data_IF_867038408262
#
_entry.id   IF_867038408262
#
_cell.length_a   1.000
_cell.length_b   1.000
_cell.length_c   1.000
_cell.angle_alpha   90.00
_cell.angle_beta   90.00
_cell.angle_gamma   90.00
#
_symmetry.space_group_name_H-M   'P 1'
#
loop_
_entity.id
_entity.type
_entity.pdbx_description
1 polymer ?
#
# COMPACT_ATOMS: atom_id res chain seq x y z
N UNK A 1 65.83 -16.11 53.86
CA UNK A 1 65.24 -14.11 53.50
C UNK A 1 64.26 -15.00 53.80
N UNK A 2 63.54 -13.78 55.45
CA UNK A 2 62.07 -13.83 55.61
C UNK A 2 61.97 -12.98 55.36
N UNK A 3 60.55 -13.00 54.64
CA UNK A 3 59.51 -11.49 54.25
C UNK A 3 59.33 -11.41 55.49
N UNK A 4 59.46 -10.13 55.48
CA UNK A 4 58.78 -9.37 56.88
C UNK A 4 57.09 -8.93 56.26
N UNK A 5 56.10 -9.05 57.23
CA UNK A 5 54.72 -8.66 57.07
C UNK A 5 54.63 -7.38 56.41
N UNK A 6 55.48 -6.53 56.38
CA UNK A 6 55.59 -5.01 55.95
C UNK A 6 55.35 -5.28 54.16
N UNK A 7 56.33 -6.21 53.66
CA UNK A 7 57.26 -6.41 52.63
C UNK A 7 56.09 -7.51 51.97
N UNK A 8 55.32 -8.24 52.78
CA UNK A 8 53.75 -8.70 52.31
C UNK A 8 52.88 -7.44 51.82
N UNK A 9 52.94 -7.30 52.59
CA UNK A 9 51.27 -5.91 52.48
C UNK A 9 51.84 -4.80 51.79
N UNK A 10 52.96 -4.49 51.23
CA UNK A 10 53.28 -3.81 50.35
C UNK A 10 53.10 -4.46 48.77
N UNK A 11 53.73 -5.35 48.43
CA UNK A 11 53.27 -6.48 47.79
C UNK A 11 51.91 -6.39 47.31
N UNK A 12 51.42 -7.04 48.13
CA UNK A 12 49.47 -6.83 48.04
C UNK A 12 49.05 -5.46 47.32
N UNK A 13 49.47 -4.61 48.08
CA UNK A 13 49.05 -3.28 47.87
C UNK A 13 49.11 -2.26 46.08
N UNK A 14 50.71 -2.64 45.93
CA UNK A 14 51.00 -2.79 44.53
C UNK A 14 50.16 -3.46 43.35
N UNK A 15 50.30 -4.69 43.74
CA UNK A 15 49.31 -5.55 43.04
C UNK A 15 47.88 -5.55 43.36
N UNK A 16 47.29 -4.86 43.82
CA UNK A 16 45.70 -4.45 44.03
C UNK A 16 45.55 -3.01 42.95
N UNK A 17 46.66 -2.18 43.45
CA UNK A 17 46.74 -0.92 42.74
C UNK A 17 46.99 -1.06 41.23
N UNK A 18 48.02 -1.86 40.91
CA UNK A 18 48.27 -2.57 38.95
C UNK A 18 46.35 -3.16 38.74
N UNK A 19 45.97 -4.22 39.48
CA UNK A 19 45.01 -4.66 38.95
C UNK A 19 43.76 -3.94 38.39
N UNK A 20 43.63 -2.89 39.73
CA UNK A 20 42.76 -1.80 39.71
C UNK A 20 42.58 -0.64 38.04
N UNK A 21 44.08 -0.51 37.40
CA UNK A 21 44.33 -0.05 36.50
C UNK A 21 44.63 -0.79 35.38
N UNK A 22 44.64 -2.13 35.20
CA UNK A 22 44.50 -3.20 34.54
C UNK A 22 42.96 -3.37 34.18
N UNK A 23 42.33 -3.55 35.28
CA UNK A 23 40.68 -4.20 35.37
C UNK A 23 40.37 -3.20 33.71
N UNK A 24 39.82 -4.04 32.94
CA UNK A 24 39.53 -3.29 32.03
C UNK A 24 37.70 -2.62 31.79
N UNK A 25 38.42 -0.95 31.29
CA UNK A 25 37.42 -0.38 31.20
C UNK A 25 36.17 -0.69 30.33
N UNK A 26 34.76 -1.27 30.65
CA UNK A 26 34.39 -1.02 29.71
C UNK A 26 33.26 0.13 29.37
N UNK A 27 34.55 0.11 27.87
CA UNK A 27 34.01 1.73 27.35
C UNK A 27 32.49 1.85 26.44
N UNK A 28 32.90 0.12 25.79
CA UNK A 28 31.63 -0.34 24.88
C UNK A 28 30.27 -0.09 24.87
N UNK A 29 29.93 -0.33 26.59
CA UNK A 29 28.57 -0.09 26.53
C UNK A 29 27.89 1.80 27.13
N UNK A 30 28.71 2.35 27.43
CA UNK A 30 28.59 3.91 27.69
C UNK A 30 28.55 4.40 26.00
N UNK A 31 29.22 4.31 25.62
CA UNK A 31 29.48 4.55 23.87
C UNK A 31 28.04 4.06 22.97
N UNK A 32 27.53 3.15 22.94
CA UNK A 32 26.25 2.65 22.62
C UNK A 32 24.98 3.45 22.97
N UNK A 33 24.90 3.04 24.37
CA UNK A 33 23.60 4.24 25.10
C UNK A 33 23.58 5.59 24.92
N UNK A 34 24.98 6.13 24.90
CA UNK A 34 24.83 7.63 24.41
C UNK A 34 24.64 7.86 22.64
N UNK A 35 24.89 6.84 21.90
CA UNK A 35 24.20 7.08 20.51
C UNK A 35 22.92 6.43 20.38
N UNK A 36 22.50 5.50 21.29
CA UNK A 36 20.89 5.30 20.99
C UNK A 36 20.09 6.73 21.93
N UNK A 37 20.54 7.24 23.00
CA UNK A 37 20.16 8.33 23.54
C UNK A 37 20.27 9.73 21.65
N UNK A 38 21.42 9.39 21.83
CA UNK A 38 21.34 10.51 20.34
C UNK A 38 20.37 10.47 19.37
N UNK A 39 20.28 9.18 18.59
CA UNK A 39 19.18 8.82 17.88
C UNK A 39 17.77 9.19 18.05
N UNK A 40 17.27 8.89 19.43
CA UNK A 40 16.20 8.96 19.97
C UNK A 40 15.78 10.15 19.96
N UNK A 41 16.43 10.82 20.27
CA UNK A 41 16.21 12.88 19.96
C UNK A 41 15.62 12.73 19.02
N UNK A 42 16.24 12.64 17.53
CA UNK A 42 16.16 12.92 16.20
C UNK A 42 15.31 12.29 15.43
N UNK A 43 15.30 10.98 15.88
CA UNK A 43 14.40 10.08 14.87
C UNK A 43 12.89 10.02 15.93
N UNK A 44 12.00 10.62 15.08
CA UNK A 44 10.28 10.62 16.25
C UNK A 44 10.02 9.36 16.00
N UNK A 45 9.23 8.98 16.54
CA UNK A 45 8.15 7.77 16.91
C UNK A 45 7.54 8.20 15.46
N UNK A 46 6.87 6.64 14.66
CA UNK A 46 6.50 6.34 13.46
C UNK A 46 4.74 6.31 14.04
N UNK A 47 4.20 6.62 12.93
CA UNK A 47 2.66 6.11 13.20
C UNK A 47 2.64 6.64 11.89
N UNK A 48 1.19 5.11 11.54
CA UNK A 48 1.43 4.77 10.09
C UNK A 48 -0.09 5.67 10.22
N UNK A 49 0.23 6.68 8.80
CA UNK A 49 -1.49 7.56 8.22
C UNK A 49 -1.36 7.28 6.82
N UNK A 50 -1.74 6.10 5.91
CA UNK A 50 -1.91 6.45 4.45
C UNK A 50 -2.14 7.18 4.33
N UNK A 51 -3.41 7.79 4.46
CA UNK A 51 -4.36 9.03 3.91
C UNK A 51 -3.53 10.46 4.02
N UNK A 52 -2.03 10.26 4.73
CA UNK A 52 -1.23 12.00 4.54
C UNK A 52 0.26 11.11 4.07
N UNK A 53 0.20 9.70 3.23
CA UNK A 53 1.49 9.46 2.33
C UNK A 53 2.32 9.16 3.85
N UNK A 54 2.30 9.24 5.44
CA UNK A 54 2.63 8.83 6.50
C UNK A 54 2.94 6.77 6.40
N UNK A 55 3.61 6.44 5.21
CA UNK A 55 4.15 5.28 5.62
C UNK A 55 5.42 4.47 5.73
N UNK A 56 5.49 3.34 6.03
CA UNK A 56 6.64 3.24 7.10
C UNK A 56 8.24 3.52 6.12
N UNK A 57 7.87 3.24 4.59
CA UNK A 57 8.60 3.55 4.04
C UNK A 57 9.32 5.16 3.58
N UNK A 58 7.98 5.90 3.40
CA UNK A 58 8.71 6.98 3.53
C UNK A 58 9.28 7.47 3.91
N UNK A 59 8.80 6.90 6.19
CA UNK A 59 9.68 7.20 7.18
C UNK A 59 11.03 6.61 7.50
N UNK A 60 10.94 5.63 7.42
CA UNK A 60 12.38 4.90 7.21
C UNK A 60 13.48 5.85 6.01
N UNK A 61 13.03 5.91 4.67
CA UNK A 61 14.34 6.47 3.67
C UNK A 61 14.34 7.98 4.46
N UNK A 62 13.51 8.47 5.05
CA UNK A 62 13.62 10.06 5.57
C UNK A 62 14.66 9.54 6.56
N UNK A 63 14.89 8.71 7.46
CA UNK A 63 15.89 8.70 8.78
C UNK A 63 17.03 7.86 8.34
N UNK A 64 16.82 6.78 7.54
CA UNK A 64 18.03 5.75 7.54
C UNK A 64 19.49 6.65 6.95
N UNK A 65 19.22 7.44 6.63
CA UNK A 65 20.89 7.94 6.74
C UNK A 65 21.13 8.97 7.73
N UNK A 66 20.14 9.31 8.70
CA UNK A 66 20.61 9.67 10.21
C UNK A 66 21.05 8.20 11.25
N UNK A 67 20.40 7.05 10.54
CA UNK A 67 20.98 6.29 11.15
C UNK A 67 21.88 5.07 10.57
N UNK A 68 22.07 5.51 9.60
CA UNK A 68 23.53 4.91 9.38
C UNK A 68 24.63 5.73 9.50
N UNK A 69 24.73 7.43 9.60
CA UNK A 69 25.74 8.25 9.80
C UNK A 69 26.02 8.26 11.28
N UNK A 70 24.62 8.54 12.30
CA UNK A 70 25.09 8.21 13.65
C UNK A 70 25.17 7.02 14.47
N UNK A 71 24.24 6.03 13.67
CA UNK A 71 24.16 4.56 14.39
C UNK A 71 25.15 3.62 13.57
N UNK A 72 26.34 4.13 13.01
CA UNK A 72 26.61 3.18 11.96
C UNK A 72 28.16 2.48 13.10
N UNK A 73 27.93 2.61 14.64
CA UNK A 73 28.88 2.32 15.71
C UNK A 73 27.86 0.78 16.07
N UNK A 74 26.36 1.03 16.14
CA UNK A 74 25.53 0.27 16.61
C UNK A 74 25.92 -1.42 15.49
N UNK A 75 25.91 -2.29 16.13
CA UNK A 75 25.47 -3.61 15.33
C UNK A 75 24.13 -3.73 14.45
N UNK A 76 24.01 -4.71 13.53
CA UNK A 76 22.57 -4.19 12.66
C UNK A 76 21.80 -4.79 13.26
N UNK A 77 21.49 -5.78 14.72
CA UNK A 77 20.85 -5.99 15.26
C UNK A 77 20.23 -5.07 16.57
N UNK A 78 21.06 -4.12 16.87
CA UNK A 78 20.57 -3.02 17.66
C UNK A 78 19.78 -1.84 16.67
N UNK A 79 20.18 -1.80 15.55
CA UNK A 79 20.01 -0.86 14.56
C UNK A 79 18.51 -1.35 14.55
N UNK A 80 17.86 -2.24 13.76
CA UNK A 80 16.66 -2.78 14.02
C UNK A 80 15.78 -2.48 14.97
N UNK A 81 16.57 -3.46 16.01
CA UNK A 81 15.65 -2.81 17.75
C UNK A 81 15.47 -1.23 17.96
N UNK A 82 16.33 -0.59 17.55
CA UNK A 82 16.47 0.54 18.29
C UNK A 82 15.15 1.19 16.69
N UNK A 83 14.40 0.76 15.32
CA UNK A 83 13.60 1.07 14.74
C UNK A 83 12.50 0.54 14.97
N UNK A 84 12.26 -0.67 15.52
CA UNK A 84 11.06 -1.08 16.15
C UNK A 84 10.60 -0.16 17.56
N UNK A 85 11.12 -0.11 18.10
CA UNK A 85 10.96 0.85 19.45
C UNK A 85 10.72 2.24 19.07
N UNK A 86 10.90 2.83 17.70
CA UNK A 86 9.94 3.75 17.10
C UNK A 86 8.96 3.75 16.70
N UNK A 87 7.87 2.61 16.70
CA UNK A 87 7.01 2.46 16.31
C UNK A 87 6.31 2.75 17.40
N UNK A 88 5.14 3.34 17.19
CA UNK A 88 3.86 3.72 18.21
C UNK A 88 3.21 2.21 18.56
N UNK A 89 2.48 2.59 19.82
CA UNK A 89 1.86 1.48 20.72
C UNK A 89 1.01 0.65 19.62
N UNK A 90 0.47 1.38 18.72
CA UNK A 90 -0.63 0.79 17.90
C UNK A 90 -0.08 0.04 16.79
N UNK A 91 1.05 0.94 16.12
CA UNK A 91 2.05 0.25 15.19
C UNK A 91 2.85 -0.69 15.54
N UNK A 92 3.47 -0.97 16.81
CA UNK A 92 4.26 -1.75 17.65
C UNK A 92 3.30 -3.37 17.86
N UNK A 93 1.91 -3.02 18.43
CA UNK A 93 1.08 -4.46 18.28
C UNK A 93 0.79 -4.66 17.34
N UNK A 94 0.15 -3.97 16.26
CA UNK A 94 0.02 -4.64 14.45
C UNK A 94 1.65 -5.03 14.50
N UNK A 95 2.26 -5.21 14.36
CA UNK A 95 3.77 -6.20 13.89
C UNK A 95 3.84 -6.87 14.34
N UNK A 96 4.07 -6.76 16.14
CA UNK A 96 4.26 -8.36 16.79
C UNK A 96 3.20 -9.10 16.26
N UNK A 97 2.30 -9.16 16.30
CA UNK A 97 0.57 -9.46 15.73
C UNK A 97 1.28 -10.44 14.51
N UNK A 98 1.46 -9.34 13.56
CA UNK A 98 1.70 -9.77 12.21
C UNK A 98 2.84 -10.97 12.53
N UNK A 99 4.03 -10.95 13.07
CA UNK A 99 5.25 -11.23 12.63
C UNK A 99 4.99 -13.39 13.62
N UNK A 100 3.91 -13.28 14.14
CA UNK A 100 3.39 -14.64 15.05
C UNK A 100 3.66 -15.85 14.22
N UNK A 101 4.44 -16.91 14.59
CA UNK A 101 4.90 -16.99 15.74
C UNK A 101 6.11 -16.84 15.77
N UNK A 102 7.10 -15.94 15.20
CA UNK A 102 8.29 -15.42 14.64
C UNK A 102 8.31 -14.38 16.19
N UNK A 103 9.60 -14.45 16.93
CA UNK A 103 9.62 -13.22 18.20
C UNK A 103 10.59 -12.01 16.82
N UNK A 104 10.26 -10.51 17.67
CA UNK A 104 11.29 -9.73 17.40
C UNK A 104 12.57 -10.02 16.95
N UNK A 105 13.03 -10.92 18.14
CA UNK A 105 14.50 -10.85 18.54
C UNK A 105 15.19 -11.99 17.77
N UNK A 106 14.29 -12.88 16.65
CA UNK A 106 15.02 -14.12 16.04
C UNK A 106 14.46 -13.62 14.18
N UNK A 107 13.81 -12.35 13.89
CA UNK A 107 14.16 -11.89 13.07
C UNK A 107 15.03 -10.99 12.49
N UNK A 108 15.77 -11.57 11.41
CA UNK A 108 17.45 -11.07 10.37
C UNK A 108 16.30 -9.36 10.15
N UNK A 109 17.26 -8.68 10.07
CA UNK A 109 17.01 -7.35 9.94
C UNK A 109 16.56 -7.26 8.46
N UNK A 110 16.88 -7.88 7.59
CA UNK A 110 16.24 -7.67 6.17
C UNK A 110 14.78 -8.21 5.98
N UNK A 111 14.58 -9.03 6.69
CA UNK A 111 13.02 -9.66 6.78
C UNK A 111 12.55 -8.37 7.88
N UNK A 112 12.53 -8.28 8.67
CA UNK A 112 12.08 -7.13 9.69
C UNK A 112 11.47 -5.64 8.78
N UNK A 113 13.22 -5.01 8.11
CA UNK A 113 12.58 -3.64 7.18
C UNK A 113 11.51 -4.22 6.52
N UNK A 114 11.53 -5.40 5.58
CA UNK A 114 10.47 -6.30 4.54
C UNK A 114 9.35 -6.15 4.57
N UNK A 115 9.13 -6.85 6.38
CA UNK A 115 7.59 -6.77 6.88
C UNK A 115 7.14 -5.69 7.60
N UNK A 116 8.03 -5.09 8.05
CA UNK A 116 7.56 -3.16 8.60
C UNK A 116 6.85 -2.42 6.89
N UNK A 117 7.96 -2.68 5.95
CA UNK A 117 7.48 -2.16 4.87
C UNK A 117 5.90 -2.34 4.11
N UNK A 118 5.81 -3.67 4.04
CA UNK A 118 4.76 -4.48 3.83
C UNK A 118 3.55 -4.37 4.85
N UNK A 119 3.98 -3.78 6.00
CA UNK A 119 2.37 -4.09 6.77
C UNK A 119 1.98 -2.95 6.58
N UNK A 120 3.06 -1.61 6.87
CA UNK A 120 2.79 -0.32 6.94
C UNK A 120 2.47 0.54 5.73
N UNK A 121 2.25 -0.26 4.38
CA UNK A 121 2.06 0.31 2.75
C UNK A 121 0.87 1.20 2.81
N UNK A 122 0.73 1.56 1.56
CA UNK A 122 -0.50 1.95 0.76
C UNK A 122 -0.69 0.73 -0.29
N UNK A 123 -1.52 0.23 0.67
CA UNK A 123 -2.76 -1.27 0.28
C UNK A 123 -3.23 -0.41 -1.52
N UNK A 124 -2.71 0.23 -2.28
CA UNK A 124 -3.20 0.57 -3.72
C UNK A 124 -2.35 -0.03 -4.41
N UNK A 125 -3.21 -0.71 -5.31
CA UNK A 125 -2.58 -1.16 -6.88
C UNK A 125 -1.72 -0.01 -7.48
N UNK A 126 -0.82 -0.61 -8.43
CA UNK A 126 -0.06 0.20 -9.35
C UNK A 126 -1.37 1.03 -9.99
N UNK A 127 -2.25 0.43 -10.64
CA UNK A 127 -3.51 0.95 -11.69
C UNK A 127 -4.16 2.21 -10.49
N UNK A 128 -4.56 1.72 -9.60
CA UNK A 128 -5.32 2.96 -8.96
C UNK A 128 -4.39 4.01 -8.69
N UNK A 129 -3.34 4.18 -8.19
CA UNK A 129 -2.31 5.24 -8.14
C UNK A 129 -2.34 5.50 -9.11
N UNK A 130 -2.10 5.44 -10.58
CA UNK A 130 -2.02 5.87 -11.99
C UNK A 130 -3.34 6.41 -12.19
N UNK A 131 -4.91 6.13 -11.83
CA UNK A 131 -6.10 6.35 -12.33
C UNK A 131 -6.21 7.89 -10.99
N UNK A 132 -5.76 7.58 -9.62
CA UNK A 132 -6.33 8.74 -8.58
C UNK A 132 -4.97 10.16 -9.14
N UNK A 133 -3.36 9.86 -9.71
CA UNK A 133 -2.91 10.63 -10.12
C UNK A 133 -3.40 11.65 -11.56
N UNK A 134 -3.66 10.68 -12.07
CA UNK A 134 -4.72 11.70 -13.21
C UNK A 134 -5.96 12.32 -13.35
N UNK A 135 -6.83 12.14 -11.95
CA UNK A 135 -7.45 12.75 -11.09
C UNK A 135 -7.47 13.85 -10.16
N UNK A 136 -6.10 14.16 -9.83
CA UNK A 136 -5.71 15.52 -9.14
C UNK A 136 -6.27 16.38 -10.09
N UNK A 137 -6.84 17.53 -9.46
CA UNK A 137 -7.65 18.53 -9.43
C UNK A 137 -6.97 19.99 -8.69
N UNK A 138 -6.69 21.00 -9.22
CA UNK A 138 -6.17 22.36 -8.44
C UNK A 138 -6.67 22.39 -7.29
N UNK A 139 -8.50 22.45 -6.95
CA UNK A 139 -9.06 22.26 -5.82
C UNK A 139 -8.87 23.32 -4.96
N UNK A 140 -8.41 24.67 -4.85
CA UNK A 140 -7.97 25.75 -4.33
C UNK A 140 -6.83 25.93 -3.68
N UNK A 141 -5.56 24.99 -4.20
CA UNK A 141 -4.26 24.99 -3.86
C UNK A 141 -3.55 26.41 -5.08
N UNK A 142 -2.27 26.42 -4.05
CA UNK A 142 -1.16 27.19 -4.70
C UNK A 142 -0.91 26.68 -6.12
N UNK A 143 -0.13 27.32 -6.99
CA UNK A 143 0.48 26.38 -8.02
C UNK A 143 1.84 25.58 -7.24
N UNK A 144 2.19 26.26 -6.37
CA UNK A 144 3.34 25.31 -5.43
C UNK A 144 2.84 23.97 -4.83
N UNK A 145 2.01 24.26 -4.08
CA UNK A 145 1.01 23.33 -3.71
C UNK A 145 0.98 21.83 -4.49
N UNK A 146 0.25 22.58 -5.35
CA UNK A 146 0.04 21.56 -6.28
C UNK A 146 1.05 20.88 -7.74
N UNK A 147 1.94 21.72 -8.03
CA UNK A 147 3.27 21.33 -8.06
C UNK A 147 4.26 19.98 -7.39
N UNK A 148 3.87 20.29 -6.09
CA UNK A 148 4.36 19.45 -4.60
C UNK A 148 3.36 18.04 -4.89
N UNK A 149 1.96 17.91 -4.91
CA UNK A 149 1.04 17.08 -5.16
C UNK A 149 1.07 16.09 -6.66
N UNK A 150 1.15 16.78 -7.66
CA UNK A 150 1.56 16.17 -8.85
C UNK A 150 2.89 15.34 -8.89
N UNK A 151 3.93 15.80 -8.53
CA UNK A 151 5.07 15.57 -8.06
C UNK A 151 5.54 13.95 -7.36
N UNK A 152 4.60 13.95 -6.47
CA UNK A 152 4.33 13.14 -5.35
C UNK A 152 3.99 11.97 -5.98
N UNK A 153 2.65 12.45 -6.59
CA UNK A 153 1.71 11.22 -7.25
C UNK A 153 2.06 10.74 -8.40
N UNK A 154 3.43 11.41 -9.15
CA UNK A 154 3.57 11.25 -10.31
C UNK A 154 4.89 10.11 -9.96
N UNK A 155 5.81 10.01 -8.74
CA UNK A 155 6.50 9.31 -8.23
C UNK A 155 5.61 7.81 -7.83
N UNK A 156 4.54 7.97 -6.81
CA UNK A 156 3.96 6.91 -6.74
C UNK A 156 3.09 6.25 -7.40
N UNK A 157 2.59 6.58 -8.42
CA UNK A 157 2.22 6.02 -9.50
C UNK A 157 3.54 5.09 -11.38
N UNK A 158 4.85 6.04 -11.08
CA UNK A 158 5.88 4.96 -11.49
C UNK A 158 5.42 5.14 -13.11
N UNK A 159 5.28 7.11 -13.11
CA UNK A 159 4.90 7.38 -14.67
C UNK A 159 6.04 7.36 -15.69
N UNK A 160 7.30 7.51 -14.86
CA UNK A 160 8.88 7.50 -15.72
C UNK A 160 9.09 5.91 -16.20
N UNK A 161 8.11 5.08 -16.00
CA UNK A 161 8.39 3.45 -16.96
C UNK A 161 7.55 3.46 -18.19
N UNK A 162 6.62 4.27 -18.08
CA UNK A 162 5.04 3.76 -18.86
C UNK A 162 5.43 3.45 -20.12
N UNK A 163 4.91 2.75 -20.74
CA UNK A 163 4.46 1.97 -22.36
C UNK A 163 3.86 3.01 -22.61
N UNK A 164 3.64 3.60 -24.15
CA UNK A 164 3.03 3.93 -24.88
C UNK A 164 1.19 3.07 -24.83
N UNK A 165 1.24 1.80 -24.91
CA UNK A 165 0.31 1.15 -24.90
C UNK A 165 -0.37 0.72 -23.51
N UNK A 166 0.36 1.00 -22.30
CA UNK A 166 -0.32 1.27 -20.98
C UNK A 166 -1.49 2.71 -21.04
N UNK A 167 -0.18 3.49 -21.70
CA UNK A 167 -0.80 5.12 -21.54
C UNK A 167 -2.15 5.03 -22.19
N UNK A 168 -1.93 4.24 -23.78
CA UNK A 168 -3.51 4.41 -24.19
C UNK A 168 -5.12 3.86 -23.38
N UNK A 169 -4.65 2.84 -22.27
CA UNK A 169 -5.35 2.35 -21.35
C UNK A 169 -5.67 3.41 -20.47
N UNK A 170 -4.81 3.65 -19.95
CA UNK A 170 -5.23 5.50 -19.19
C UNK A 170 -6.13 6.32 -20.30
N UNK A 171 -5.86 5.87 -20.91
CA UNK A 171 -6.70 7.54 -21.79
C UNK A 171 -7.70 6.63 -22.11
N UNK A 172 -7.99 5.24 -22.36
CA UNK A 172 -9.53 5.17 -22.49
C UNK A 172 -10.03 5.03 -21.11
N UNK A 173 -9.45 4.79 -20.23
CA UNK A 173 -10.28 4.90 -18.55
C UNK A 173 -10.63 5.99 -18.54
N UNK A 174 -10.32 7.77 -18.92
CA UNK A 174 -10.43 8.99 -18.70
C UNK A 174 -11.53 8.78 -19.76
N UNK A 175 -11.14 8.42 -21.07
CA UNK A 175 -12.73 8.57 -21.75
C UNK A 175 -14.34 7.54 -21.40
N UNK A 176 -13.95 6.44 -20.43
CA UNK A 176 -15.17 6.23 -20.18
C UNK A 176 -16.38 6.82 -18.63
N UNK A 177 -15.52 8.03 -18.56
CA UNK A 177 -15.46 8.62 -17.27
C UNK A 177 -17.64 8.90 -17.09
N UNK A 178 -18.20 9.02 -18.26
CA UNK A 178 -19.67 8.99 -18.41
C UNK A 178 -19.93 7.67 -17.30
N UNK A 179 -21.24 7.88 -16.68
CA UNK A 179 -22.08 6.96 -16.24
C UNK A 179 -22.76 6.05 -16.75
N UNK A 180 -23.41 6.38 -18.47
CA UNK A 180 -23.39 5.14 -19.57
C UNK A 180 -22.20 3.86 -19.62
N UNK A 181 -21.07 4.25 -19.42
CA UNK A 181 -20.01 3.17 -19.58
C UNK A 181 -19.47 2.97 -18.42
N UNK A 182 -20.36 2.64 -17.03
CA UNK A 182 -19.60 2.48 -15.97
C UNK A 182 -19.51 0.87 -16.07
N UNK A 183 -20.22 -0.13 -16.60
CA UNK A 183 -20.07 -1.69 -16.69
C UNK A 183 -18.67 -1.70 -17.40
N UNK A 184 -18.41 -1.25 -18.74
CA UNK A 184 -17.07 -1.12 -19.90
C UNK A 184 -16.39 -0.96 -18.73
N UNK A 185 -16.03 0.52 -18.02
CA UNK A 185 -15.04 0.80 -17.45
C UNK A 185 -14.82 -0.09 -16.23
N UNK A 186 -15.91 -0.78 -15.51
CA UNK A 186 -15.89 -1.89 -14.56
C UNK A 186 -15.11 -2.68 -15.34
N UNK A 187 -15.55 -2.86 -16.60
CA UNK A 187 -14.55 -4.23 -16.60
C UNK A 187 -13.46 -4.33 -17.19
N UNK A 188 -13.05 -2.97 -17.88
CA UNK A 188 -11.77 -2.56 -18.67
C UNK A 188 -10.84 -2.19 -17.24
N UNK A 189 -10.97 -1.91 -16.37
CA UNK A 189 -10.36 -1.82 -14.94
C UNK A 189 -9.96 -2.93 -14.16
N UNK A 190 -11.11 -4.43 -14.50
CA UNK A 190 -10.62 -5.84 -14.39
C UNK A 190 -9.04 -5.93 -14.95
N UNK A 191 -8.97 -6.15 -16.01
CA UNK A 191 -8.49 -6.38 -17.19
C UNK A 191 -6.68 -6.13 -16.99
N UNK A 192 -6.70 -4.35 -16.18
CA UNK A 192 -5.71 -3.31 -15.90
C UNK A 192 -5.19 -4.03 -14.68
N UNK A 193 -6.20 -4.62 -13.72
CA UNK A 193 -5.59 -4.57 -12.15
C UNK A 193 -5.20 -6.39 -12.00
N UNK A 194 -5.33 -7.20 -13.05
CA UNK A 194 -5.44 -8.40 -13.13
C UNK A 194 -3.41 -8.48 -13.37
N UNK A 195 -2.65 -7.44 -13.44
CA UNK A 195 -1.72 -7.68 -13.68
C UNK A 195 -0.88 -8.74 -15.19
N UNK A 196 -1.48 -8.50 -15.97
CA UNK A 196 -1.30 -9.22 -17.32
C UNK A 196 -0.79 -8.26 -18.08
N UNK A 197 -0.04 -8.17 -18.74
CA UNK A 197 0.55 -7.56 -19.90
C UNK A 197 -0.36 -7.71 -21.31
N UNK A 198 -1.54 -6.87 -20.64
CA UNK A 198 -2.42 -6.83 -22.17
C UNK A 198 -1.92 -5.46 -22.97
N UNK A 199 -1.94 -6.13 -24.05
CA UNK A 199 -1.63 -4.84 -24.96
C UNK A 199 -3.29 -4.27 -25.81
N UNK A 200 -3.07 -2.57 -25.84
CA UNK A 200 -4.47 -1.93 -26.01
C UNK A 200 -5.44 -2.46 -26.82
N UNK A 201 -5.04 -2.95 -28.31
CA UNK A 201 -5.60 -3.86 -29.19
C UNK A 201 -6.60 -4.86 -28.30
N UNK A 202 -5.73 -5.65 -27.29
CA UNK A 202 -6.55 -6.92 -26.77
C UNK A 202 -7.63 -6.37 -25.84
N UNK A 203 -7.18 -4.88 -25.39
CA UNK A 203 -8.09 -4.44 -23.85
C UNK A 203 -9.26 -3.97 -25.36
N UNK A 204 -8.96 -3.75 -26.33
CA UNK A 204 -10.46 -3.06 -27.18
C UNK A 204 -11.16 -4.59 -28.00
N UNK A 205 -10.41 -5.52 -28.26
CA UNK A 205 -11.56 -6.37 -28.65
C UNK A 205 -11.77 -7.20 -27.94
N UNK A 206 -11.55 -6.71 -26.66
CA UNK A 206 -12.19 -7.52 -25.14
C UNK A 206 -13.70 -6.70 -25.00
N UNK A 207 -13.32 -5.44 -24.96
CA UNK A 207 -14.41 -4.75 -24.43
C UNK A 207 -15.27 -4.71 -25.44
N UNK A 208 -14.95 -4.38 -26.96
CA UNK A 208 -16.20 -4.91 -27.97
C UNK A 208 -16.75 -6.28 -27.98
N UNK A 209 -16.20 -6.60 -27.92
CA UNK A 209 -16.98 -8.68 -27.39
C UNK A 209 -17.74 -8.41 -26.27
N UNK A 210 -17.56 -7.73 -25.20
CA UNK A 210 -18.70 -7.89 -24.12
C UNK A 210 -19.85 -6.69 -24.36
N UNK A 211 -19.81 -5.35 -25.31
CA UNK A 211 -21.04 -4.50 -25.60
C UNK A 211 -21.51 -5.66 -26.45
N UNK A 212 -20.86 -6.35 -27.79
CA UNK A 212 -21.80 -6.95 -28.33
C UNK A 212 -22.69 -7.78 -27.77
N UNK A 213 -22.44 -8.66 -26.57
CA UNK A 213 -23.02 -9.55 -25.55
C UNK A 213 -24.31 -8.68 -24.66
N UNK A 214 -23.54 -7.57 -24.63
CA UNK A 214 -24.78 -6.77 -24.10
C UNK A 214 -25.76 -6.41 -24.32
N UNK A 215 -25.50 -6.29 -25.97
CA UNK A 215 -26.79 -5.61 -27.03
C UNK A 215 -27.15 -7.30 -26.96
N UNK A 216 -26.91 -8.50 -27.48
CA UNK A 216 -27.88 -9.55 -27.78
C UNK A 216 -28.44 -9.63 -26.19
N UNK A 217 -27.79 -9.74 -25.13
CA UNK A 217 -28.89 -10.06 -23.93
C UNK A 217 -29.73 -9.15 -24.03
N UNK A 218 -29.94 -7.98 -24.07
CA UNK A 218 -31.01 -6.79 -24.43
C UNK A 218 -31.97 -7.58 -24.55
N UNK A 219 -33.28 -7.39 -23.78
CA UNK A 219 -34.35 -8.06 -24.14
C UNK A 219 -35.01 -7.52 -25.69
N UNK A 220 -35.00 -8.27 -26.55
CA UNK A 220 -35.29 -7.64 -28.14
C UNK A 220 -37.01 -7.21 -27.36
N UNK A 221 -37.20 -5.83 -27.59
CA UNK A 221 -38.51 -5.13 -27.54
C UNK A 221 -39.30 -6.13 -28.54
N UNK A 222 -40.20 -6.68 -27.60
CA UNK A 222 -41.54 -7.86 -27.91
C UNK A 222 -41.76 -7.80 -29.17
N UNK A 223 -41.68 -8.36 -30.18
CA UNK A 223 -42.59 -8.85 -31.13
C UNK A 223 -43.80 -8.82 -30.50
N UNK A 224 -44.74 -8.08 -30.37
CA UNK A 224 -46.25 -7.92 -29.88
C UNK A 224 -46.78 -9.06 -31.11
N UNK A 225 -46.89 -10.19 -30.54
CA UNK A 225 -48.09 -11.11 -31.43
C UNK A 225 -49.20 -10.31 -31.57
N UNK A 226 -49.38 -9.40 -32.60
CA UNK A 226 -51.00 -9.32 -32.93
C UNK A 226 -51.87 -9.98 -32.89
N UNK A 227 -52.93 -11.02 -31.94
CA UNK A 227 -53.79 -11.87 -31.64
C UNK A 227 -54.89 -10.98 -32.66
N UNK A 228 -54.83 -11.07 -33.38
CA UNK A 228 -55.99 -10.00 -34.44
C UNK A 228 -57.43 -11.01 -33.54
N UNK A 229 -58.02 -9.79 -33.13
CA UNK A 229 -59.83 -10.06 -32.73
C UNK A 229 -60.33 -11.23 -33.56
N UNK A 230 -61.31 -12.26 -32.74
CA UNK A 230 -61.69 -13.05 -33.86
C UNK A 230 -62.76 -12.43 -34.86
N UNK A 231 -62.98 -11.91 -36.01
CA UNK A 231 -63.96 -11.57 -36.65
C UNK A 231 -65.85 -11.60 -36.10
N UNK A 232 -65.97 -11.04 -35.37
CA UNK A 232 -67.50 -11.05 -34.77
C UNK A 232 -67.87 -11.41 -36.37
N UNK A 233 -69.15 -12.62 -36.64
CA UNK A 233 -70.09 -13.07 -37.62
C UNK A 233 -71.06 -12.17 -36.73
N UNK A 234 -71.90 -11.40 -37.77
CA UNK A 234 -73.42 -10.72 -37.08
C UNK A 234 -74.50 -11.91 -36.71
N UNK A 235 -75.11 -11.93 -36.16
CA UNK A 235 -76.17 -13.30 -35.81
C UNK A 235 -77.30 -13.14 -37.47
N UNK A 236 -77.56 -14.23 -37.91
CA UNK A 236 -78.22 -13.94 -38.77
C UNK A 236 -79.85 -13.61 -38.03
N UNK A 237 -80.91 -13.02 -38.62
CA UNK A 237 -82.26 -12.72 -38.21
C UNK A 237 -83.15 -13.73 -38.24
N UNK A 238 -83.72 -13.90 -37.03
CA UNK A 238 -84.87 -14.93 -36.52
C UNK A 238 -85.86 -14.70 -37.54
N UNK A 239 -86.32 -15.35 -38.40
CA UNK A 239 -87.53 -15.50 -39.60
C UNK A 239 -88.82 -15.62 -38.01
N UNK A 240 -89.45 -14.54 -38.12
CA UNK A 240 -90.66 -15.26 -37.34
C UNK A 240 -91.84 -16.00 -37.69
N UNK A 241 -91.87 -17.13 -37.05
CA UNK A 241 -93.45 -17.79 -37.35
C UNK A 241 -94.19 -17.12 -36.45
N UNK A 242 -95.26 -16.71 -37.20
CA UNK A 242 -96.53 -16.01 -36.58
C UNK A 242 -97.21 -17.14 -36.16
N UNK A 243 -97.90 -16.91 -35.19
CA UNK A 243 -99.16 -17.70 -34.17
C UNK A 243 -100.33 -17.09 -34.33
N UNK A 244 -101.08 -17.24 -34.66
CA UNK A 244 -103.23 -17.16 -34.80
C UNK A 244 -103.43 -17.66 -33.55
N UNK A 245 -104.04 -16.98 -32.85
CA UNK A 245 -105.31 -16.43 -32.81
C UNK A 245 -105.22 -15.16 -31.73
#
# INVERSE_FOLDING_TARGET
MTFTAEDVQRIVSTAVREALQQAPKQTASTSGYTIMDHLNSRIPKFTFKPENGHTFEKWYARYAPILESEGGALAMKDTIRFVISKLNSIEYDAFVNHIKPVKIGDLSPDDAIEQLTKLFCVSMSLFKRRIESLNIKRSGRTLKELTGVINEAAEDAEWGGIQLDEMKQYILMLSLMNSEDNDIRARAARLMEEDIDYFFPEVMDDLENFEQLKNDLAPSTTKRFEINPPKREKPKPFAGRGIVI
#
